data_IF_704263434848
#
_entry.id   IF_704263434848
#
_cell.length_a   1.000
_cell.length_b   1.000
_cell.length_c   1.000
_cell.angle_alpha   90.00
_cell.angle_beta   90.00
_cell.angle_gamma   90.00
#
_symmetry.space_group_name_H-M   'P 1'
#
loop_
_entity.id
_entity.type
_entity.pdbx_description
1 polymer ?
#
# COMPACT_ATOMS: atom_id res chain seq x y z
N UNK A 1 19.52 -1.56 -8.39
CA UNK A 1 19.66 -0.28 -8.33
C UNK A 1 18.33 0.33 -8.38
N UNK A 2 18.05 0.36 -9.71
CA UNK A 2 16.41 1.31 -9.83
C UNK A 2 14.94 0.69 -9.38
N UNK A 3 15.05 -0.53 -9.09
CA UNK A 3 13.86 -0.70 -8.65
C UNK A 3 13.94 -0.40 -6.77
N UNK A 4 15.11 -0.58 -6.49
CA UNK A 4 15.41 -0.05 -4.73
C UNK A 4 15.23 1.92 -4.75
N UNK A 5 15.83 2.42 -5.59
CA UNK A 5 15.22 3.92 -5.93
C UNK A 5 13.78 3.81 -5.83
N UNK A 6 12.95 3.09 -6.60
CA UNK A 6 11.51 3.62 -6.42
C UNK A 6 10.70 2.86 -5.21
N UNK A 7 11.11 1.81 -4.34
CA UNK A 7 10.61 1.52 -2.94
C UNK A 7 11.28 2.49 -2.34
N UNK A 8 12.39 3.06 -2.19
CA UNK A 8 12.85 4.57 -1.60
C UNK A 8 11.92 5.27 -1.98
N UNK A 9 11.39 6.07 -3.11
CA UNK A 9 10.13 6.59 -3.08
C UNK A 9 9.48 6.71 -2.61
N UNK A 10 8.70 5.66 -2.49
CA UNK A 10 7.59 4.79 -2.32
C UNK A 10 7.21 4.96 -0.36
N UNK A 11 8.41 4.98 0.13
CA UNK A 11 8.52 4.66 1.69
C UNK A 11 8.69 6.28 2.52
N UNK A 12 9.04 7.27 1.26
CA UNK A 12 9.37 8.61 1.60
C UNK A 12 7.90 9.39 1.55
N UNK A 13 7.22 8.43 0.26
CA UNK A 13 6.45 9.22 -0.05
C UNK A 13 5.32 8.89 1.00
N UNK A 14 5.31 7.56 1.53
CA UNK A 14 4.23 6.82 2.54
C UNK A 14 4.43 8.04 3.76
N UNK A 15 5.63 8.22 4.26
CA UNK A 15 6.14 8.72 5.23
C UNK A 15 5.67 10.39 5.71
N UNK A 16 6.20 11.27 4.09
CA UNK A 16 5.44 12.28 4.21
C UNK A 16 4.23 12.84 3.89
N UNK A 17 3.55 11.75 3.29
CA UNK A 17 2.03 11.99 3.27
C UNK A 17 1.10 11.81 4.71
N UNK A 18 1.73 10.97 5.71
CA UNK A 18 1.03 10.47 7.02
C UNK A 18 0.71 11.92 7.45
N UNK A 19 2.37 12.59 7.74
CA UNK A 19 1.68 13.57 8.55
C UNK A 19 1.08 14.92 7.85
N UNK A 20 0.49 15.07 6.71
CA UNK A 20 0.63 16.09 5.94
C UNK A 20 -1.32 15.40 5.20
N UNK A 21 -1.36 14.09 5.41
CA UNK A 21 -2.77 13.78 4.94
C UNK A 21 -3.90 14.51 4.60
N UNK A 22 -4.32 15.49 5.40
CA UNK A 22 -5.26 16.45 5.65
C UNK A 22 -5.15 17.46 4.47
N UNK A 23 -4.20 17.62 4.00
CA UNK A 23 -3.90 18.92 3.37
C UNK A 23 -3.31 18.58 1.76
N UNK A 24 -2.83 16.98 1.65
CA UNK A 24 -1.48 16.70 0.21
C UNK A 24 -2.42 15.92 -0.41
N UNK A 25 -3.14 16.71 -1.43
CA UNK A 25 -4.37 15.44 -2.60
C UNK A 25 -3.65 15.28 -3.38
N UNK A 26 -2.13 15.68 -3.93
CA UNK A 26 -1.12 15.27 -4.78
C UNK A 26 -0.50 14.17 -4.68
N UNK A 27 -0.23 14.38 -3.00
CA UNK A 27 0.60 12.34 -2.65
C UNK A 27 -0.33 11.55 -2.55
N UNK A 28 -1.62 11.79 -2.15
CA UNK A 28 -2.35 10.34 -2.22
C UNK A 28 -2.84 10.32 -3.57
N UNK A 29 -2.92 10.72 -4.22
CA UNK A 29 -2.85 10.37 -5.96
C UNK A 29 -1.64 9.70 -6.40
N UNK A 30 -0.46 10.16 -5.98
CA UNK A 30 1.29 10.03 -6.70
C UNK A 30 1.19 8.18 -5.78
N UNK A 31 1.01 8.23 -4.54
CA UNK A 31 1.54 7.09 -4.07
C UNK A 31 1.02 5.84 -4.59
N UNK A 32 -0.50 5.71 -5.38
CA UNK A 32 -0.76 4.12 -5.70
C UNK A 32 0.21 4.30 -7.36
N UNK A 33 0.68 5.56 -7.61
CA UNK A 33 0.90 5.45 -9.20
C UNK A 33 2.46 4.48 -8.76
N UNK A 34 2.97 5.17 -7.78
CA UNK A 34 4.66 4.58 -7.48
C UNK A 34 4.06 3.28 -7.12
N UNK A 35 3.29 2.97 -6.64
CA UNK A 35 3.13 1.37 -6.02
C UNK A 35 3.31 0.79 -7.42
N UNK A 36 2.02 0.74 -8.14
CA UNK A 36 1.96 0.50 -9.37
C UNK A 36 3.04 0.30 -10.33
N UNK A 37 3.56 1.40 -10.53
CA UNK A 37 5.08 1.30 -11.13
C UNK A 37 6.33 0.68 -10.53
N UNK A 38 5.92 0.48 -9.72
CA UNK A 38 7.07 -0.93 -9.19
C UNK A 38 6.88 -2.55 -9.32
N UNK A 39 7.18 -2.47 -10.37
CA UNK A 39 7.61 -3.86 -11.09
C UNK A 39 8.56 -4.85 -10.49
N UNK A 40 7.92 -6.03 -9.50
CA UNK A 40 8.64 -7.04 -8.97
C UNK A 40 9.14 -7.82 -10.32
N UNK A 41 8.36 -7.85 -11.71
CA UNK A 41 8.35 -9.28 -12.67
C UNK A 41 8.10 -10.49 -11.80
N UNK A 42 8.68 -11.65 -12.01
CA UNK A 42 8.10 -12.67 -11.98
C UNK A 42 8.40 -12.82 -10.52
N UNK A 43 8.88 -12.26 -9.76
CA UNK A 43 9.30 -12.43 -8.24
C UNK A 43 8.28 -11.92 -7.37
N UNK A 44 7.70 -12.55 -6.56
CA UNK A 44 6.81 -12.56 -5.27
C UNK A 44 7.10 -11.47 -4.26
N UNK A 45 8.79 -11.85 -3.73
CA UNK A 45 9.47 -10.72 -2.91
C UNK A 45 11.10 -9.91 -3.93
N UNK A 46 11.12 -8.66 -3.55
CA UNK A 46 12.39 -7.75 -3.37
C UNK A 46 13.00 -7.21 -2.22
N UNK A 47 14.42 -7.97 -2.68
CA UNK A 47 15.20 -7.64 -1.09
C UNK A 47 16.15 -6.09 -1.88
N UNK A 48 16.57 -5.04 -1.38
CA UNK A 48 17.73 -4.57 -1.45
C UNK A 48 18.57 -4.46 -0.58
N UNK A 49 19.71 -3.52 -0.55
CA UNK A 49 19.81 -3.36 0.12
C UNK A 49 19.30 -2.46 1.73
N UNK A 50 19.05 -1.62 1.40
CA UNK A 50 18.23 -0.36 2.63
C UNK A 50 16.81 -1.05 2.93
N UNK A 51 15.89 -1.44 1.51
CA UNK A 51 14.47 -2.15 1.64
C UNK A 51 14.25 -3.17 0.92
N UNK A 52 13.08 -3.64 0.83
CA UNK A 52 12.44 -4.63 1.03
C UNK A 52 11.09 -4.43 0.32
N UNK A 53 10.35 -5.15 -0.65
CA UNK A 53 8.69 -4.85 -0.86
C UNK A 53 8.40 -6.71 -1.41
N UNK A 54 7.06 -6.66 -1.16
CA UNK A 54 6.46 -7.88 -1.31
C UNK A 54 5.29 -7.99 -1.95
N UNK A 55 4.93 -8.84 -2.85
CA UNK A 55 3.54 -8.84 -2.99
C UNK A 55 2.65 -9.81 -2.74
N UNK A 56 1.84 -9.32 -2.05
CA UNK A 56 0.78 -10.85 -1.34
C UNK A 56 -0.38 -10.80 -1.89
N UNK A 57 -1.24 -11.89 -2.70
CA UNK A 57 -2.79 -12.04 -2.74
C UNK A 57 -3.11 -12.24 -1.53
N UNK A 58 -4.36 -11.17 -1.20
CA UNK A 58 -5.26 -11.83 -0.15
C UNK A 58 -6.59 -12.09 -0.87
N UNK A 59 -6.87 -13.95 -0.49
CA UNK A 59 -8.54 -14.18 -0.61
C UNK A 59 -9.15 -13.41 0.47
N UNK A 60 -9.78 -12.24 0.25
CA UNK A 60 -10.91 -11.70 1.43
C UNK A 60 -11.83 -13.06 1.54
N UNK A 61 -12.11 -13.95 2.28
CA UNK A 61 -13.00 -14.94 2.55
C UNK A 61 -13.14 -14.15 3.92
N UNK A 62 -15.03 -13.41 4.08
CA UNK A 62 -15.02 -13.11 5.46
C UNK A 62 -15.86 -14.30 5.74
N UNK A 63 -16.28 -14.50 6.53
CA UNK A 63 -17.30 -15.31 7.51
C UNK A 63 -17.94 -16.85 7.09
N UNK A 64 -17.14 -17.44 8.13
CA UNK A 64 -17.50 -19.20 7.66
C UNK A 64 -19.34 -19.21 8.15
N UNK A 65 -19.67 -18.21 8.66
CA UNK A 65 -20.79 -18.57 9.49
C UNK A 65 -22.17 -17.65 8.40
N UNK A 66 -21.71 -17.36 7.21
CA UNK A 66 -22.74 -16.86 6.16
C UNK A 66 -22.98 -17.90 5.50
N UNK A 67 -22.03 -19.20 5.08
CA UNK A 67 -22.10 -20.17 4.31
C UNK A 67 -23.58 -20.98 4.19
N UNK A 68 -23.62 -21.18 5.87
CA UNK A 68 -24.26 -22.09 5.86
C UNK A 68 -25.95 -21.06 6.07
N UNK A 69 -26.03 -20.18 5.84
CA UNK A 69 -27.03 -19.48 6.07
C UNK A 69 -27.60 -18.83 4.16
N UNK A 70 -26.59 -18.82 3.22
CA UNK A 70 -26.71 -18.67 1.85
C UNK A 70 -26.98 -20.54 1.36
N UNK A 71 -26.72 -21.55 1.70
CA UNK A 71 -26.98 -22.51 1.44
C UNK A 71 -28.12 -23.31 1.39
N UNK A 72 -28.49 -22.75 3.05
CA UNK A 72 -30.31 -22.56 3.35
C UNK A 72 -31.11 -21.94 2.74
N UNK A 73 -30.78 -20.21 2.34
CA UNK A 73 -31.59 -19.63 1.09
C UNK A 73 -31.87 -20.37 0.23
N UNK A 74 -30.44 -20.56 -0.40
CA UNK A 74 -30.41 -21.42 -1.45
C UNK A 74 -31.27 -22.77 -1.72
N UNK A 75 -31.60 -23.14 -1.02
CA UNK A 75 -32.14 -24.75 -0.93
C UNK A 75 -33.41 -24.12 -0.57
N UNK A 76 -34.39 -23.16 0.11
CA UNK A 76 -35.26 -22.79 0.23
C UNK A 76 -35.99 -22.05 -0.91
N UNK A 77 -34.89 -21.49 -1.70
CA UNK A 77 -35.51 -20.68 -2.74
C UNK A 77 -34.24 -20.79 -4.24
N UNK A 78 -34.33 -21.88 -5.12
CA UNK A 78 -33.42 -22.42 -5.64
C UNK A 78 -33.29 -21.88 -7.01
N UNK A 79 -34.11 -20.53 -7.48
CA UNK A 79 -34.21 -20.35 -8.63
C UNK A 79 -33.40 -18.70 -8.32
N UNK A 80 -34.13 -17.52 -7.28
CA UNK A 80 -32.79 -16.83 -6.12
C UNK A 80 -31.81 -17.25 -5.44
N UNK A 81 -31.32 -18.72 -5.23
CA UNK A 81 -30.16 -18.99 -4.85
C UNK A 81 -29.53 -18.84 -5.77
N UNK A 82 -29.37 -19.74 -7.18
CA UNK A 82 -28.76 -19.94 -7.81
C UNK A 82 -28.34 -18.03 -8.40
N UNK A 83 -29.19 -16.98 -8.53
CA UNK A 83 -28.47 -15.92 -8.65
C UNK A 83 -27.70 -15.24 -7.67
N UNK A 84 -27.84 -15.58 -6.78
CA UNK A 84 -27.30 -14.71 -5.83
C UNK A 84 -25.64 -15.65 -5.49
N UNK A 85 -25.97 -16.78 -5.44
CA UNK A 85 -24.35 -17.79 -5.53
C UNK A 85 -23.77 -17.38 -6.42
N UNK A 86 -24.34 -17.30 -7.76
CA UNK A 86 -23.90 -16.39 -9.13
C UNK A 86 -22.89 -14.90 -8.98
N UNK A 87 -23.77 -13.88 -8.23
CA UNK A 87 -23.53 -12.81 -7.26
C UNK A 87 -22.43 -13.29 -6.33
N UNK A 88 -22.36 -13.81 -5.46
CA UNK A 88 -21.69 -14.42 -4.51
C UNK A 88 -20.07 -14.49 -5.42
N UNK A 89 -20.22 -15.46 -6.19
CA UNK A 89 -19.14 -16.05 -7.07
C UNK A 89 -18.34 -14.82 -7.40
N UNK A 90 -19.38 -13.87 -8.47
CA UNK A 90 -18.48 -13.02 -9.28
C UNK A 90 -18.09 -11.80 -8.53
N UNK A 91 -18.64 -11.62 -7.36
CA UNK A 91 -17.85 -10.74 -5.94
C UNK A 91 -16.88 -11.48 -5.36
N UNK A 92 -16.72 -12.75 -5.17
CA UNK A 92 -15.47 -13.21 -4.67
C UNK A 92 -14.24 -13.70 -5.92
N UNK A 93 -14.28 -13.57 -6.82
CA UNK A 93 -13.20 -13.35 -7.74
C UNK A 93 -12.43 -12.04 -7.59
N UNK A 94 -12.79 -10.88 -6.92
CA UNK A 94 -11.92 -9.96 -6.69
C UNK A 94 -10.58 -10.35 -5.77
N UNK A 95 -9.85 -11.08 -5.70
CA UNK A 95 -8.49 -11.24 -5.06
C UNK A 95 -8.08 -9.90 -5.00
N UNK A 96 -7.71 -9.67 -4.15
CA UNK A 96 -6.74 -7.93 -3.61
C UNK A 96 -5.45 -8.33 -3.99
N UNK A 97 -4.54 -8.03 -4.31
CA UNK A 97 -3.31 -7.92 -4.18
C UNK A 97 -2.67 -6.67 -4.03
N UNK A 98 -1.98 -6.71 -2.64
CA UNK A 98 -1.00 -6.22 -1.39
C UNK A 98 0.35 -6.17 -2.40
N UNK A 99 0.95 -4.51 -2.31
CA UNK A 99 2.21 -4.69 -2.05
C UNK A 99 3.15 -4.33 -0.84
N UNK A 100 3.60 -4.88 0.04
CA UNK A 100 3.82 -4.86 1.34
C UNK A 100 5.57 -4.00 1.01
N UNK A 101 5.91 -3.32 1.69
CA UNK A 101 7.17 -2.71 1.67
C UNK A 101 7.87 -2.05 2.93
N UNK A 102 9.20 -2.13 3.31
CA UNK A 102 9.05 -1.69 4.36
C UNK A 102 11.33 -1.50 4.28
N UNK A 103 11.53 -0.75 5.28
CA UNK A 103 13.13 -0.89 5.79
C UNK A 103 13.59 -2.14 6.15
N UNK A 104 15.19 -2.51 5.73
CA UNK A 104 15.40 -3.33 6.26
C UNK A 104 16.25 -3.24 8.02
N UNK A 105 16.26 -3.94 9.19
CA UNK A 105 16.86 -3.42 10.40
C UNK A 105 17.96 -2.43 10.11
N UNK A 106 17.84 -1.26 11.00
CA UNK A 106 19.24 -0.45 11.02
C UNK A 106 18.98 0.55 9.59
N UNK A 107 18.53 -0.01 8.55
CA UNK A 107 18.66 1.18 7.37
C UNK A 107 17.69 2.09 7.88
N UNK A 108 18.15 3.39 7.71
CA UNK A 108 16.98 4.45 7.36
C UNK A 108 17.42 5.42 5.70
N UNK A 109 15.97 5.95 5.46
CA UNK A 109 15.86 6.93 4.66
C UNK A 109 17.00 8.20 4.85
N UNK A 110 17.75 8.45 3.80
CA UNK A 110 18.39 9.69 3.89
C UNK A 110 17.70 11.24 3.92
N UNK A 111 18.04 11.79 3.94
CA UNK A 111 17.41 13.39 3.95
C UNK A 111 17.68 13.79 2.62
N UNK A 112 18.21 13.28 1.66
CA UNK A 112 17.99 13.30 0.16
C UNK A 112 16.82 13.05 -0.13
N UNK A 113 16.45 11.53 0.17
CA UNK A 113 15.71 10.51 -0.31
C UNK A 113 14.33 11.45 0.20
N UNK A 114 13.85 12.38 0.94
CA UNK A 114 12.84 12.75 1.58
C UNK A 114 12.69 13.96 0.75
N UNK A 115 13.83 15.03 0.56
CA UNK A 115 14.00 16.25 0.06
C UNK A 115 13.42 15.97 -1.80
N UNK A 116 14.15 14.87 -2.33
CA UNK A 116 13.90 14.38 -3.24
C UNK A 116 12.61 14.33 -3.86
N UNK A 117 11.33 13.76 -3.06
CA UNK A 117 9.98 13.41 -2.64
C UNK A 117 9.60 14.77 -3.05
N UNK A 118 9.51 15.96 -2.00
CA UNK A 118 9.30 17.12 -1.60
C UNK A 118 9.05 18.30 -2.69
N UNK A 119 10.45 17.85 -3.21
CA UNK A 119 10.94 18.70 -5.10
C UNK A 119 9.60 18.07 -5.56
N UNK A 120 9.47 17.44 -6.00
CA UNK A 120 8.23 16.38 -6.66
C UNK A 120 7.41 16.89 -6.38
N UNK A 121 7.16 17.01 -5.26
CA UNK A 121 5.94 17.87 -4.76
C UNK A 121 4.95 19.28 -5.49
N UNK A 122 6.38 19.71 -5.45
CA UNK A 122 6.36 20.96 -6.12
C UNK A 122 7.06 21.98 -4.81
N UNK A 123 7.64 21.79 -3.74
CA UNK A 123 8.03 22.62 -2.87
C UNK A 123 9.63 23.18 -3.71
N UNK A 124 10.36 24.14 -3.32
CA UNK A 124 11.13 24.90 -3.82
C UNK A 124 12.54 23.77 -2.51
N UNK A 125 13.76 24.53 -3.41
CA UNK A 125 15.03 23.77 -2.20
C UNK A 125 14.92 23.92 -0.71
N UNK A 126 13.98 25.17 -0.36
CA UNK A 126 14.57 25.90 0.55
C UNK A 126 13.39 25.44 1.49
N UNK A 127 12.65 26.01 1.07
CA UNK A 127 11.17 24.82 1.74
C UNK A 127 11.26 23.66 1.78
N UNK A 128 11.65 22.53 1.22
CA UNK A 128 11.92 21.75 1.35
C UNK A 128 13.09 21.20 2.62
N UNK A 129 13.98 21.76 2.86
CA UNK A 129 14.71 22.37 3.93
C UNK A 129 14.21 22.76 5.44
N UNK A 130 13.73 23.41 4.69
CA UNK A 130 12.83 24.15 6.56
C UNK A 130 11.80 23.47 6.95
N UNK A 131 10.65 22.38 6.17
CA UNK A 131 10.00 21.82 6.70
C UNK A 131 10.32 20.20 6.84
N UNK A 132 11.55 19.78 6.13
CA UNK A 132 12.34 18.55 6.67
C UNK A 132 12.09 18.11 8.22
N UNK A 133 12.67 18.87 8.70
CA UNK A 133 13.37 18.81 10.10
C UNK A 133 11.36 18.57 10.92
N UNK A 134 10.66 19.39 10.77
CA UNK A 134 9.32 19.21 11.18
C UNK A 134 8.67 17.84 11.26
N UNK A 135 8.53 17.33 9.94
CA UNK A 135 7.92 16.22 9.04
C UNK A 135 8.66 14.98 9.50
N UNK A 136 9.62 15.04 9.47
CA UNK A 136 10.52 14.16 10.40
C UNK A 136 10.45 14.08 11.82
N UNK A 137 9.94 14.70 12.79
CA UNK A 137 9.35 14.87 14.38
C UNK A 137 8.02 14.76 14.11
N UNK A 138 7.59 14.79 13.15
CA UNK A 138 5.77 13.94 13.41
C UNK A 138 6.03 12.72 12.76
N UNK A 139 6.60 12.09 11.68
CA UNK A 139 6.31 11.13 11.25
C UNK A 139 7.32 10.16 12.56
N UNK A 140 8.72 10.30 13.08
CA UNK A 140 9.08 9.83 14.14
C UNK A 140 8.30 9.33 14.95
N UNK A 141 7.14 10.25 15.72
CA UNK A 141 6.44 10.19 16.84
C UNK A 141 5.54 9.03 16.57
N UNK A 142 4.72 8.90 15.14
CA UNK A 142 3.45 8.30 14.50
C UNK A 142 4.11 6.92 14.40
N UNK A 143 5.73 6.87 13.48
CA UNK A 143 6.44 5.72 13.70
C UNK A 143 6.76 4.66 15.02
N UNK A 144 7.16 5.64 15.54
CA UNK A 144 6.82 4.42 17.11
C UNK A 144 5.58 3.38 17.71
N UNK A 145 4.61 4.05 16.90
CA UNK A 145 3.66 3.59 17.67
C UNK A 145 2.91 1.86 16.44
N UNK A 146 3.80 2.08 15.07
CA UNK A 146 3.38 1.33 14.46
C UNK A 146 4.56 0.24 13.83
N UNK A 147 4.18 -1.07 13.07
CA UNK A 147 5.20 -1.79 12.70
C UNK A 147 5.70 -1.21 11.40
N UNK A 148 6.92 -0.79 11.38
CA UNK A 148 7.08 -0.13 10.18
C UNK A 148 6.93 -0.85 8.47
N UNK A 149 6.40 -2.05 9.04
CA UNK A 149 5.67 -2.16 7.35
C UNK A 149 4.48 -1.89 7.32
N UNK A 150 5.23 -1.82 5.40
CA UNK A 150 3.46 -0.76 5.00
C UNK A 150 2.41 -1.78 4.28
N UNK A 151 1.79 -1.72 3.83
CA UNK A 151 1.00 -2.20 2.45
C UNK A 151 0.16 -1.45 1.54
N UNK A 152 0.26 -1.35 0.32
CA UNK A 152 -0.51 -0.80 -0.88
C UNK A 152 -1.37 -1.53 -1.39
N UNK A 153 -2.49 -1.74 -1.27
CA UNK A 153 -3.31 -1.92 -2.72
C UNK A 153 -3.37 -1.71 -4.21
N UNK A 154 -2.59 -2.76 -4.71
CA UNK A 154 -2.09 -2.44 -6.39
C UNK A 154 -2.95 -3.16 -7.28
N UNK A 155 -3.67 -4.01 -7.27
CA UNK A 155 -4.70 -4.36 -8.06
C UNK A 155 -5.50 -5.13 -7.71
N UNK A 156 -6.39 -5.83 -8.46
CA UNK A 156 -7.21 -6.77 -8.44
C UNK A 156 -7.35 -7.79 -8.82
N UNK A 157 -7.46 -8.96 -8.96
CA UNK A 157 -6.86 -10.52 -9.80
C UNK A 157 -8.47 -10.78 -10.07
N UNK A 158 -8.64 -10.80 -10.96
CA UNK A 158 -10.66 -11.51 -11.73
C UNK A 158 -10.14 -12.83 -12.51
#
# INVERSE_FOLDING_TARGET
MELETKVIQLIATDRIEIPISSMSGKLKRQKPKLAEDIDLGNKISYQGERCYARIESEDLQKARGMRDGIDEFAQRFPKYGTILNGIIEEKRTARETHLYFGMNENCRLSEGDYMGVMKDLGFTDTMARNLYPELMQVSRNLSRKRDEERSILIGFIF
#
